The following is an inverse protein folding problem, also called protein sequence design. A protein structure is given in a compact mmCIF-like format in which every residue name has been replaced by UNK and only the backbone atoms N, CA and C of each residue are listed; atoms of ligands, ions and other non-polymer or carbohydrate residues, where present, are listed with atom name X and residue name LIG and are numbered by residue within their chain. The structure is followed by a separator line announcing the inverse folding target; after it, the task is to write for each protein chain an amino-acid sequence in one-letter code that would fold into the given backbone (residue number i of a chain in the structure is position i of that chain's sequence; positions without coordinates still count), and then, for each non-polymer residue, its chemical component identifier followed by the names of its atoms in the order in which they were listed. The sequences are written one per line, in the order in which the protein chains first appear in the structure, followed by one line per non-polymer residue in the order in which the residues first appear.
data_IF_334045324912
#
_entry.id   IF_334045324912
#
_cell.length_a   1.000
_cell.length_b   1.000
_cell.length_c   1.000
_cell.angle_alpha   90.00
_cell.angle_beta   90.00
_cell.angle_gamma   90.00
#
_symmetry.space_group_name_H-M   'P 1'
#
loop_
_entity.id
_entity.type
_entity.pdbx_description
1 polymer ?
#
# COMPACT_ATOMS: atom_id res chain seq x y z
N UNK A 1 10.84 6.34 -9.60
CA UNK A 1 9.81 5.46 -9.08
C UNK A 1 9.65 4.46 -9.87
N UNK A 2 9.54 3.34 -8.25
CA UNK A 2 9.33 1.73 -9.15
C UNK A 2 7.85 1.67 -9.59
N UNK A 3 6.96 2.61 -9.91
CA UNK A 3 5.53 2.33 -9.99
C UNK A 3 5.29 2.39 -11.43
N UNK A 4 6.34 3.15 -12.75
CA UNK A 4 5.96 3.16 -13.72
C UNK A 4 6.59 1.52 -14.33
N UNK A 5 7.72 1.05 -13.32
CA UNK A 5 7.69 -0.60 -13.49
C UNK A 5 6.70 -1.59 -13.49
N UNK A 6 6.16 -1.07 -11.74
CA UNK A 6 4.78 -2.20 -11.91
C UNK A 6 3.72 -1.86 -12.97
N UNK A 7 3.49 -0.63 -12.86
CA UNK A 7 2.66 -0.41 -14.06
C UNK A 7 2.98 -1.06 -15.45
N UNK A 8 4.17 -1.00 -16.23
CA UNK A 8 4.55 -2.15 -17.19
C UNK A 8 4.50 -3.65 -16.65
N UNK A 9 4.51 -4.35 -15.48
CA UNK A 9 4.49 -5.48 -15.44
C UNK A 9 3.21 -5.68 -15.69
N UNK A 10 2.00 -4.83 -14.59
CA UNK A 10 1.07 -5.21 -14.46
C UNK A 10 0.34 -5.35 -15.95
N UNK A 11 0.62 -4.75 -16.68
CA UNK A 11 0.14 -4.45 -18.26
C UNK A 11 0.77 -5.60 -19.22
N UNK A 12 1.95 -6.00 -19.06
CA UNK A 12 2.31 -6.98 -19.65
C UNK A 12 2.08 -8.45 -19.18
N UNK A 13 1.09 -8.66 -17.85
CA UNK A 13 0.70 -9.98 -17.33
C UNK A 13 2.41 -10.61 -16.88
N UNK A 14 3.34 -9.92 -16.24
CA UNK A 14 4.54 -10.04 -15.52
C UNK A 14 4.45 -10.13 -13.83
N UNK A 15 4.63 -11.48 -13.63
CA UNK A 15 4.37 -11.58 -12.15
C UNK A 15 5.83 -12.23 -11.55
N UNK A 16 6.63 -11.23 -10.33
CA UNK A 16 7.24 -12.02 -9.58
C UNK A 16 7.14 -13.08 -8.36
N UNK A 17 7.37 -14.34 -8.24
CA UNK A 17 7.09 -15.21 -7.16
C UNK A 17 8.28 -15.28 -6.32
N UNK A 18 7.82 -15.52 -5.13
CA UNK A 18 8.96 -16.11 -4.08
C UNK A 18 8.45 -17.60 -4.21
N UNK A 19 9.16 -18.48 -4.16
CA UNK A 19 8.55 -20.05 -3.75
C UNK A 19 10.01 -20.92 -3.68
N UNK A 20 9.72 -21.16 -2.68
CA UNK A 20 11.18 -22.49 -1.98
C UNK A 20 12.26 -21.15 -1.91
N UNK A 21 12.16 -20.37 -1.94
CA UNK A 21 13.41 -19.42 -1.37
C UNK A 21 14.35 -18.81 -2.67
N UNK A 22 13.53 -19.31 -3.58
CA UNK A 22 13.77 -18.56 -5.24
C UNK A 22 12.66 -17.58 -6.00
N UNK A 23 13.03 -16.63 -6.08
CA UNK A 23 12.44 -16.09 -6.71
C UNK A 23 12.10 -16.09 -8.57
N UNK A 24 10.94 -16.61 -8.53
CA UNK A 24 10.88 -16.47 -10.24
C UNK A 24 10.06 -15.25 -10.77
N UNK A 25 10.33 -15.48 -12.05
CA UNK A 25 9.37 -14.34 -13.10
C UNK A 25 8.65 -14.73 -14.11
N UNK A 26 7.44 -14.93 -13.88
CA UNK A 26 6.57 -15.24 -14.72
C UNK A 26 5.69 -14.34 -16.00
N UNK A 27 6.12 -14.79 -16.81
CA UNK A 27 5.20 -13.75 -18.32
C UNK A 27 5.41 -14.59 -19.78
N UNK A 28 4.92 -14.22 -20.58
CA UNK A 28 4.21 -14.83 -21.75
C UNK A 28 5.34 -14.95 -22.29
N UNK A 29 6.04 -15.61 -23.28
CA UNK A 29 7.28 -15.50 -24.12
C UNK A 29 7.16 -14.51 -25.28
N UNK A 30 8.11 -13.54 -25.45
CA UNK A 30 8.12 -12.60 -26.48
C UNK A 30 7.50 -11.09 -25.94
N UNK A 31 6.83 -11.10 -24.49
CA UNK A 31 6.29 -9.97 -24.47
C UNK A 31 7.44 -9.37 -23.24
N UNK A 32 8.51 -9.89 -23.15
CA UNK A 32 9.64 -9.09 -22.31
C UNK A 32 10.55 -8.57 -22.84
N UNK A 33 11.06 -7.14 -23.03
CA UNK A 33 12.70 -7.16 -23.39
C UNK A 33 13.71 -7.01 -22.44
N UNK A 34 14.79 -7.13 -22.59
CA UNK A 34 16.01 -7.36 -21.81
C UNK A 34 16.34 -6.39 -21.17
N UNK A 35 15.61 -5.33 -21.43
CA UNK A 35 15.89 -3.73 -21.02
C UNK A 35 14.86 -4.09 -19.34
N UNK A 36 13.10 -4.20 -20.10
CA UNK A 36 12.75 -4.63 -18.43
C UNK A 36 12.85 -5.44 -17.73
N UNK A 37 13.41 -6.78 -18.28
CA UNK A 37 14.40 -7.89 -17.49
C UNK A 37 15.72 -7.12 -16.91
N UNK A 38 16.16 -6.39 -16.90
CA UNK A 38 17.11 -5.44 -16.36
C UNK A 38 16.72 -4.70 -15.01
N UNK A 39 15.35 -4.21 -15.34
CA UNK A 39 14.84 -3.31 -14.52
C UNK A 39 14.39 -4.05 -13.28
N UNK A 40 13.74 -5.18 -13.89
CA UNK A 40 13.03 -5.75 -12.70
C UNK A 40 14.30 -6.19 -11.53
N UNK A 41 15.04 -7.08 -12.36
CA UNK A 41 16.65 -7.37 -11.37
C UNK A 41 16.98 -6.42 -11.16
N UNK A 42 17.29 -5.01 -10.86
CA UNK A 42 17.73 -3.72 -10.37
C UNK A 42 17.14 -3.66 -9.52
N UNK A 43 16.04 -3.51 -9.54
CA UNK A 43 15.05 -3.36 -8.17
C UNK A 43 13.97 -4.56 -8.06
N UNK A 44 14.24 -5.67 -7.96
CA UNK A 44 13.95 -7.30 -7.45
C UNK A 44 13.63 -6.73 -5.59
N UNK A 45 14.59 -6.20 -5.28
CA UNK A 45 13.98 -6.21 -3.49
C UNK A 45 12.89 -5.42 -3.50
N UNK A 46 13.14 -3.89 -4.19
CA UNK A 46 12.30 -3.10 -3.67
C UNK A 46 10.91 -3.67 -4.07
N UNK A 47 10.77 -4.31 -5.36
CA UNK A 47 9.29 -5.16 -5.96
C UNK A 47 9.07 -5.82 -4.96
N UNK A 48 9.49 -7.17 -4.36
CA UNK A 48 9.49 -8.34 -3.32
C UNK A 48 8.72 -7.41 -2.15
N UNK A 49 9.70 -6.34 -1.42
CA UNK A 49 9.19 -5.53 -0.63
C UNK A 49 7.45 -4.89 -0.53
N UNK A 50 7.78 -4.51 -1.73
CA UNK A 50 6.50 -3.42 -2.34
C UNK A 50 5.79 -4.73 -2.01
N UNK A 51 5.26 -5.96 -2.77
CA UNK A 51 3.96 -7.03 -3.04
C UNK A 51 4.20 -7.68 -1.51
N UNK A 52 5.26 -7.67 -0.24
CA UNK A 52 4.60 -8.03 0.92
C UNK A 52 4.40 -7.22 1.57
N UNK A 53 4.33 -5.62 1.61
CA UNK A 53 3.71 -4.99 2.24
C UNK A 53 2.58 -4.45 1.94
N UNK A 54 2.41 -4.78 0.35
CA UNK A 54 0.74 -4.62 -0.31
C UNK A 54 -0.26 -5.79 0.88
N UNK A 55 0.70 -6.88 0.50
CA UNK A 55 -0.03 -8.18 1.33
C UNK A 55 -0.47 -8.24 2.75
N UNK A 56 0.10 -7.66 3.52
CA UNK A 56 0.22 -7.25 5.33
C UNK A 56 -0.83 -6.00 4.86
N UNK A 57 -0.90 -5.20 4.13
CA UNK A 57 -1.90 -4.06 4.53
C UNK A 57 -2.98 -4.47 4.09
N UNK A 58 -3.24 -5.56 2.72
CA UNK A 58 -4.89 -6.22 2.77
C UNK A 58 -5.02 -6.62 3.84
N UNK A 59 -3.75 -7.85 4.51
CA UNK A 59 -4.68 -8.78 5.47
C UNK A 59 -5.54 -7.81 7.04
N UNK A 60 -5.00 -6.57 7.14
CA UNK A 60 -5.08 -5.34 8.09
C UNK A 60 -6.71 -5.00 7.50
N UNK A 61 -7.02 -4.95 6.53
CA UNK A 61 -8.19 -4.56 5.99
C UNK A 61 -8.00 -3.28 4.77
N UNK A 62 -6.62 -2.60 4.86
CA UNK A 62 -6.82 -1.93 3.57
C UNK A 62 -7.13 -2.46 2.07
N UNK A 63 -7.30 -1.70 1.30
CA UNK A 63 -7.44 -1.84 0.06
C UNK A 63 -6.64 -0.88 -0.80
N UNK A 64 -5.85 -1.26 -1.36
CA UNK A 64 -4.53 -1.43 -2.09
C UNK A 64 -4.43 -0.88 -3.39
N UNK A 65 -4.31 0.40 -3.89
CA UNK A 65 -4.30 1.29 -4.85
C UNK A 65 -2.80 1.28 -5.68
N UNK A 66 -2.77 1.81 -6.52
CA UNK A 66 -1.55 1.51 -7.76
C UNK A 66 -0.50 0.88 -7.24
N UNK A 67 -0.63 -0.33 -7.00
CA UNK A 67 0.45 -1.19 -6.38
C UNK A 67 1.35 -1.06 -5.55
N UNK A 68 0.49 -0.06 -4.35
CA UNK A 68 0.96 -0.02 -3.30
C UNK A 68 1.54 1.98 -2.86
N UNK A 69 1.24 2.36 -4.04
CA UNK A 69 1.49 4.09 -3.82
C UNK A 69 0.57 4.83 -3.02
N UNK A 70 -0.89 3.87 -2.60
CA UNK A 70 -1.91 4.65 -1.61
C UNK A 70 -2.39 3.57 -1.09
N UNK A 71 -3.10 3.44 0.07
CA UNK A 71 -3.74 2.35 0.65
C UNK A 71 -5.02 3.41 1.65
N UNK A 72 -5.97 2.58 1.62
CA UNK A 72 -7.66 3.17 2.31
C UNK A 72 -7.95 2.50 3.34
N UNK A 73 -8.27 2.81 4.29
CA UNK A 73 -8.99 2.05 5.29
C UNK A 73 -10.33 2.81 6.24
N UNK A 74 -11.25 1.81 5.53
CA UNK A 74 -12.91 2.58 6.02
C UNK A 74 -12.90 2.07 7.51
N UNK A 75 -13.32 2.96 7.71
CA UNK A 75 -13.77 2.55 9.68
C UNK A 75 -14.72 3.10 9.93
N UNK A 76 -15.41 4.05 9.08
CA UNK A 76 -16.67 4.28 9.33
C UNK A 76 -17.87 4.57 8.27
N UNK A 77 -19.08 4.85 8.59
CA UNK A 77 -19.42 6.19 7.20
C UNK A 77 -18.71 6.95 7.40
N UNK A 78 -18.65 7.53 6.22
CA UNK A 78 -17.95 8.85 5.71
C UNK A 78 -16.72 8.92 6.82
N UNK A 79 -15.69 7.75 7.01
CA UNK A 79 -14.50 8.01 8.03
C UNK A 79 -13.47 6.87 7.27
N UNK A 80 -12.18 7.57 6.75
CA UNK A 80 -11.02 6.61 6.11
C UNK A 80 -9.84 7.13 7.13
N UNK A 81 -9.11 6.09 6.62
CA UNK A 81 -7.55 6.16 7.06
C UNK A 81 -6.77 6.22 5.84
N UNK A 82 -6.07 6.70 5.33
CA UNK A 82 -5.30 6.78 4.33
C UNK A 82 -3.35 6.59 4.45
N UNK A 83 -2.85 5.92 3.85
CA UNK A 83 -1.07 5.65 3.77
C UNK A 83 -0.95 5.94 1.95
N UNK A 84 0.02 6.63 2.13
CA UNK A 84 0.15 7.23 0.93
C UNK A 84 2.31 7.16 1.01
N UNK A 85 2.62 6.62 -0.64
CA UNK A 85 4.12 6.96 -0.61
C UNK A 85 4.43 8.38 -1.39
N UNK A 86 5.42 8.99 -0.79
CA UNK A 86 5.42 10.16 -1.39
C UNK A 86 6.96 10.43 -2.53
N UNK A 87 6.85 10.97 -3.11
CA UNK A 87 7.66 11.01 -4.14
C UNK A 87 8.91 10.99 -3.98
N UNK A 88 9.67 11.57 -2.47
CA UNK A 88 10.95 11.30 -1.72
C UNK A 88 11.12 10.15 -0.94
N UNK A 89 10.33 9.33 -1.45
CA UNK A 89 10.93 7.80 -0.67
C UNK A 89 10.09 7.51 0.57
N UNK A 90 9.30 8.73 1.19
CA UNK A 90 9.13 8.12 2.62
C UNK A 90 7.43 8.25 2.19
N UNK A 91 6.85 8.35 3.83
CA UNK A 91 5.14 8.17 3.61
C UNK A 91 4.66 9.21 4.22
N UNK A 92 3.40 9.00 4.36
CA UNK A 92 2.63 10.05 5.26
C UNK A 92 1.06 8.85 5.66
N UNK A 93 0.92 9.13 6.76
CA UNK A 93 -0.57 8.45 7.15
C UNK A 93 -1.88 9.32 7.78
N UNK A 94 -2.74 9.56 7.23
CA UNK A 94 -3.90 10.30 8.05
C UNK A 94 -5.21 10.07 7.83
N UNK A 95 -5.68 10.88 8.60
CA UNK A 95 -7.95 10.24 8.45
C UNK A 95 -8.40 11.22 8.49
N UNK A 96 -9.37 10.79 7.74
CA UNK A 96 -10.67 12.25 7.11
C UNK A 96 -11.82 11.63 7.48
N UNK A 97 -12.59 12.34 7.75
CA UNK A 97 -13.70 12.60 7.69
C UNK A 97 -14.61 13.24 7.05
N UNK A 98 -15.90 12.43 6.41
CA UNK A 98 -16.76 13.22 5.62
C UNK A 98 -18.10 13.42 5.54
N UNK A 99 -18.71 14.55 5.39
CA UNK A 99 -20.54 14.12 5.57
C UNK A 99 -20.99 13.37 4.37
N UNK A 100 -22.21 13.03 4.57
CA UNK A 100 -23.05 11.82 3.48
C UNK A 100 -22.63 13.11 2.38
N UNK A 101 -22.61 12.30 1.24
CA UNK A 101 -22.32 13.49 -0.47
C UNK A 101 -21.52 14.06 -0.40
N UNK A 102 -20.52 14.31 0.14
CA UNK A 102 -19.73 15.29 0.34
C UNK A 102 -18.51 14.84 -0.42
N UNK A 103 -18.17 15.57 -0.94
CA UNK A 103 -16.58 15.37 -1.75
C UNK A 103 -15.28 15.50 -1.42
N UNK A 104 -15.47 16.59 -0.36
CA UNK A 104 -14.49 16.95 0.97
C UNK A 104 -14.92 16.59 2.32
N UNK A 105 -13.71 16.62 2.92
CA UNK A 105 -13.51 16.48 4.17
C UNK A 105 -13.71 17.52 4.51
N UNK A 106 -14.23 17.41 5.90
CA UNK A 106 -14.69 18.31 6.94
C UNK A 106 -13.79 18.35 8.33
N UNK A 107 -13.08 17.39 8.45
CA UNK A 107 -11.78 17.45 9.00
C UNK A 107 -11.24 16.16 8.67
N UNK A 108 -9.88 16.65 8.57
CA UNK A 108 -8.37 16.12 8.20
C UNK A 108 -7.39 15.77 9.41
N UNK A 109 -7.29 14.93 9.84
CA UNK A 109 -5.89 14.80 11.04
C UNK A 109 -4.56 13.89 10.52
N UNK A 110 -3.58 15.10 10.61
CA UNK A 110 -2.30 13.76 10.09
C UNK A 110 -2.15 13.15 11.29
N UNK A 111 -1.45 11.99 11.55
CA UNK A 111 -1.12 10.80 12.21
C UNK A 111 0.30 10.97 12.08
N UNK A 112 0.88 10.90 10.68
CA UNK A 112 2.24 10.96 10.57
C UNK A 112 2.94 11.07 9.61
N UNK A 113 4.09 12.30 9.43
CA UNK A 113 4.06 12.76 7.65
C UNK A 113 6.11 12.64 7.77
N UNK A 114 5.74 12.58 6.36
CA UNK A 114 7.25 12.28 6.00
C UNK A 114 8.43 11.10 6.61
N UNK A 115 7.62 10.01 6.94
CA UNK A 115 8.53 8.90 7.88
C UNK A 115 8.76 7.88 6.83
N UNK A 116 9.58 6.69 7.46
CA UNK A 116 9.54 5.73 6.08
C UNK A 116 8.10 5.14 6.33
N UNK A 117 8.25 4.25 5.16
CA UNK A 117 6.86 3.61 5.45
C UNK A 117 5.99 2.55 6.28
N UNK A 118 7.27 1.65 6.77
CA UNK A 118 7.21 0.92 7.77
C UNK A 118 6.65 1.67 8.91
N UNK A 119 7.07 2.72 9.28
CA UNK A 119 6.81 3.70 10.29
C UNK A 119 5.34 4.17 10.42
N UNK A 120 5.31 4.34 9.24
CA UNK A 120 3.85 5.36 8.45
C UNK A 120 2.93 4.21 8.46
N UNK A 121 2.98 3.19 8.09
CA UNK A 121 2.25 1.54 8.59
C UNK A 121 1.80 0.78 9.69
N UNK A 122 2.76 0.91 10.68
CA UNK A 122 2.83 0.84 12.21
C UNK A 122 1.96 1.80 12.68
N UNK A 123 1.81 2.88 13.12
CA UNK A 123 1.13 4.08 13.12
C UNK A 123 -0.29 4.08 12.60
N UNK A 124 -0.34 4.17 11.13
CA UNK A 124 -1.93 3.28 10.83
C UNK A 124 -2.43 2.38 11.50
N UNK A 125 -1.83 1.31 12.09
CA UNK A 125 -2.17 0.22 12.00
C UNK A 125 -2.66 0.13 13.36
N UNK A 126 -1.51 1.20 14.38
CA UNK A 126 -1.55 1.19 15.70
C UNK A 126 -2.99 1.48 15.91
N UNK A 127 -3.74 3.18 15.05
CA UNK A 127 -4.82 3.32 14.99
C UNK A 127 -5.78 2.62 15.10
N UNK A 128 -5.71 1.50 14.01
CA UNK A 128 -6.83 0.62 13.72
C UNK A 128 -7.08 -0.38 15.14
N UNK A 129 -5.85 -0.27 15.73
CA UNK A 129 -6.02 -1.56 16.85
C UNK A 129 -6.75 -0.63 18.18
N UNK A 130 -6.09 0.61 18.39
CA UNK A 130 -7.01 1.42 19.27
C UNK A 130 -8.23 1.44 19.05
N UNK A 131 -8.91 1.73 17.80
CA UNK A 131 -9.95 1.72 17.46
C UNK A 131 -10.86 0.55 17.51
N UNK A 132 -10.76 -0.42 17.11
CA UNK A 132 -10.82 -1.93 17.51
C UNK A 132 -10.99 -2.23 19.15
N UNK A 133 -10.12 -2.13 20.24
CA UNK A 133 -10.04 -2.04 21.65
C UNK A 133 -11.27 -1.19 22.18
N UNK A 134 -11.59 0.06 21.69
CA UNK A 134 -12.69 0.74 22.07
C UNK A 134 -13.68 0.77 21.64
N UNK A 135 -13.94 -0.71 20.23
CA UNK A 135 -15.05 -1.06 20.20
C UNK A 135 -15.24 -1.67 21.19
N UNK A 136 -14.55 -2.83 21.47
CA UNK A 136 -14.85 -4.01 22.35
C UNK A 136 -14.96 -3.65 23.28
N UNK A 137 -14.38 -2.26 23.94
CA UNK A 137 -14.84 -2.46 25.49
C UNK A 137 -16.57 -1.35 25.76
N UNK A 138 -17.46 -1.15 24.58
CA UNK A 138 -18.63 -0.48 24.30
C UNK A 138 -19.77 -1.81 24.26
N UNK A 139 -19.14 -2.78 23.94
CA UNK A 139 -19.96 -4.08 23.64
C UNK A 139 -19.99 -5.06 24.85
N UNK A 140 -19.36 -5.01 25.93
CA UNK A 140 -19.62 -5.33 27.52
C UNK A 140 -20.20 -4.34 28.58
#
# INVERSE_FOLDING_TARGET
MINQLLNIMYHLNIEIKETDNKTKLIYEHGLIDEGIKTQIKQHKELILQRIRENEEARLKGFIVYNHGQFYEYRFGVGSYLFLERLPNGRAMAWRENYRKGETKAYRTKTIVQNALFQKAFDEATSFINWLNKKRRMKVG
#
